data_IF_532897142933
#
_entry.id   IF_532897142933
#
_cell.length_a   1.000
_cell.length_b   1.000
_cell.length_c   1.000
_cell.angle_alpha   90.00
_cell.angle_beta   90.00
_cell.angle_gamma   90.00
#
_symmetry.space_group_name_H-M   'P 1'
#
loop_
_entity.id
_entity.type
_entity.pdbx_description
1 polymer ?
#
# COMPACT_ATOMS: atom_id res chain seq x y z
N UNK A 1 36.45 28.65 14.89
CA UNK A 1 36.05 29.58 13.66
C UNK A 1 35.14 29.95 13.42
N UNK A 2 33.96 31.35 13.07
CA UNK A 2 32.80 31.11 12.45
C UNK A 2 32.51 30.95 11.40
N UNK A 3 31.22 30.08 11.20
CA UNK A 3 30.72 29.70 9.75
C UNK A 3 29.77 30.63 9.53
N UNK A 4 30.34 31.43 8.67
CA UNK A 4 28.80 32.93 8.72
C UNK A 4 27.50 31.65 8.36
N UNK A 5 26.33 32.68 9.20
CA UNK A 5 24.98 32.77 9.42
C UNK A 5 24.52 33.69 7.92
N UNK A 6 24.50 32.57 7.06
CA UNK A 6 24.19 33.51 5.68
C UNK A 6 22.33 32.50 5.84
N UNK A 7 21.24 33.80 6.43
CA UNK A 7 20.18 33.38 6.41
C UNK A 7 19.21 33.55 5.40
N UNK A 8 20.08 33.27 4.42
CA UNK A 8 19.41 33.46 2.61
C UNK A 8 18.45 32.40 2.72
N UNK A 9 17.31 32.15 2.53
CA UNK A 9 16.52 30.95 2.10
C UNK A 9 16.67 30.73 0.66
N UNK A 10 17.31 29.77 0.95
CA UNK A 10 17.69 28.70 -0.62
C UNK A 10 17.21 29.16 -1.27
N UNK A 11 17.01 29.27 -2.80
CA UNK A 11 15.84 29.90 -3.88
C UNK A 11 14.92 28.64 -4.20
N UNK A 12 15.33 27.34 -3.82
CA UNK A 12 14.15 26.23 -3.43
C UNK A 12 13.32 26.32 -2.60
N UNK A 13 13.47 27.06 -1.33
CA UNK A 13 12.78 27.42 -0.05
C UNK A 13 11.67 27.82 -0.13
N UNK A 14 11.82 29.50 -1.01
CA UNK A 14 11.26 30.51 -1.69
C UNK A 14 10.06 30.06 -1.97
N UNK A 15 10.44 29.07 -3.47
CA UNK A 15 9.33 28.34 -4.42
C UNK A 15 8.31 27.69 -3.45
N UNK A 16 8.94 26.94 -2.52
CA UNK A 16 8.04 26.17 -2.10
C UNK A 16 7.21 26.84 -1.42
N UNK A 17 7.75 27.79 -0.49
CA UNK A 17 6.91 28.62 0.26
C UNK A 17 5.32 29.28 -0.41
N UNK A 18 5.94 30.10 -1.58
CA UNK A 18 4.99 30.45 -2.19
C UNK A 18 3.63 29.80 -2.87
N UNK A 19 4.50 28.38 -3.50
CA UNK A 19 3.57 27.23 -3.57
C UNK A 19 2.51 26.70 -2.33
N UNK A 20 3.44 26.75 -1.05
CA UNK A 20 2.75 26.22 -0.19
C UNK A 20 1.38 27.44 0.21
N UNK A 21 1.36 28.35 -0.14
CA UNK A 21 0.55 29.65 0.17
C UNK A 21 -0.53 29.77 -1.12
N UNK A 22 0.03 29.88 -2.45
CA UNK A 22 -1.01 29.79 -3.58
C UNK A 22 -1.71 28.75 -3.17
N UNK A 23 -1.22 27.40 -2.56
CA UNK A 23 -2.38 26.24 -2.97
C UNK A 23 -3.07 25.70 -1.43
N UNK A 24 -2.84 27.02 -0.58
CA UNK A 24 -3.43 26.68 1.18
C UNK A 24 -2.91 25.44 1.33
N UNK A 25 -1.81 24.97 1.38
CA UNK A 25 -0.94 23.62 1.80
C UNK A 25 -0.90 23.84 2.85
N UNK A 26 -0.87 23.01 3.96
CA UNK A 26 0.31 22.49 5.02
C UNK A 26 1.13 21.58 5.18
N UNK A 27 2.04 21.57 5.83
CA UNK A 27 2.83 20.45 6.32
C UNK A 27 2.36 19.94 7.36
N UNK A 28 1.77 19.10 7.01
CA UNK A 28 0.61 18.17 8.65
C UNK A 28 1.42 17.99 9.55
N UNK A 29 2.58 17.31 9.16
CA UNK A 29 3.58 16.44 10.05
C UNK A 29 4.18 17.77 10.89
N UNK A 30 4.70 18.60 10.57
CA UNK A 30 5.22 19.84 11.20
C UNK A 30 4.00 19.96 12.27
N UNK A 31 2.84 20.45 11.62
CA UNK A 31 1.20 21.16 12.14
C UNK A 31 1.04 20.73 13.62
N UNK A 32 1.72 19.01 13.35
CA UNK A 32 1.18 18.61 14.40
C UNK A 32 2.20 17.98 15.53
N UNK A 33 3.07 18.39 15.22
CA UNK A 33 4.18 17.87 15.93
C UNK A 33 5.66 19.49 16.02
N UNK A 34 4.74 20.14 16.56
CA UNK A 34 5.55 21.46 16.39
C UNK A 34 7.36 21.52 17.28
N UNK A 35 7.89 21.23 18.23
CA UNK A 35 8.71 20.61 19.14
C UNK A 35 9.64 19.92 18.48
N UNK A 36 8.76 18.82 17.83
CA UNK A 36 9.58 17.10 17.27
C UNK A 36 10.63 17.60 16.23
N UNK A 37 12.12 17.05 16.38
CA UNK A 37 12.96 17.00 15.76
C UNK A 37 12.99 15.56 15.49
N UNK A 38 12.52 15.62 14.22
CA UNK A 38 12.55 14.02 13.17
C UNK A 38 12.92 14.47 11.75
N UNK A 39 14.08 13.00 11.39
CA UNK A 39 14.62 13.27 10.35
C UNK A 39 14.17 12.14 9.32
N UNK A 40 14.09 12.72 8.43
CA UNK A 40 13.51 11.71 7.03
C UNK A 40 14.64 11.02 6.16
N UNK A 41 15.73 11.98 6.22
CA UNK A 41 17.05 11.17 5.45
C UNK A 41 18.31 11.40 6.12
N UNK A 42 18.89 10.11 6.25
CA UNK A 42 20.23 10.57 6.96
C UNK A 42 21.19 10.25 6.62
N UNK A 43 22.65 10.62 6.43
CA UNK A 43 24.20 10.30 6.11
C UNK A 43 24.66 10.14 7.38
N UNK A 44 25.68 9.07 6.96
CA UNK A 44 26.49 8.53 8.32
C UNK A 44 27.83 9.30 8.36
N UNK A 45 28.48 9.60 6.67
CA UNK A 45 29.44 10.05 7.06
C UNK A 45 29.93 11.06 6.06
N UNK A 46 29.97 12.43 6.22
CA UNK A 46 29.72 13.10 7.23
C UNK A 46 28.43 12.75 7.85
N UNK A 47 27.96 12.63 9.04
CA UNK A 47 26.63 12.64 9.91
C UNK A 47 26.02 13.80 9.80
N UNK A 48 25.09 13.94 8.79
CA UNK A 48 23.94 14.79 8.17
C UNK A 48 22.50 13.89 8.70
N UNK A 49 21.47 14.61 9.19
CA UNK A 49 20.32 14.19 8.96
C UNK A 49 19.48 15.89 8.42
N UNK A 50 18.35 15.53 7.35
CA UNK A 50 17.21 16.37 7.09
C UNK A 50 15.96 15.80 7.01
N UNK A 51 15.20 16.65 7.09
CA UNK A 51 13.52 16.23 6.77
C UNK A 51 13.69 16.52 4.83
N UNK A 52 13.54 15.62 4.61
CA UNK A 52 13.66 15.61 2.83
C UNK A 52 11.79 15.37 2.01
N UNK A 53 11.31 14.23 2.87
CA UNK A 53 9.99 14.01 2.57
C UNK A 53 9.07 14.63 3.75
N UNK A 54 8.26 15.06 3.36
CA UNK A 54 7.04 15.84 3.44
C UNK A 54 5.27 15.30 2.95
N UNK A 55 4.56 15.74 3.95
CA UNK A 55 2.79 15.61 3.53
C UNK A 55 2.19 16.62 3.21
N UNK A 56 2.46 17.64 2.20
CA UNK A 56 1.56 18.80 1.74
C UNK A 56 0.45 18.71 1.34
N UNK A 57 -1.12 18.85 2.27
CA UNK A 57 -2.18 18.67 2.19
C UNK A 57 -3.19 19.79 2.48
N UNK A 58 -3.59 19.91 1.88
CA UNK A 58 -4.88 21.12 1.75
C UNK A 58 -5.36 21.36 3.29
N UNK A 59 -5.08 22.39 3.30
CA UNK A 59 -5.39 23.18 4.85
C UNK A 59 -6.89 22.92 5.81
N UNK A 60 -7.84 22.63 4.78
CA UNK A 60 -9.48 21.83 4.93
C UNK A 60 -9.04 20.50 4.99
N UNK A 61 -8.22 19.66 4.38
CA UNK A 61 -8.14 18.03 5.26
C UNK A 61 -7.10 17.88 6.32
N UNK A 62 -6.92 18.66 7.31
CA UNK A 62 -5.73 18.75 8.08
C UNK A 62 -6.98 18.47 9.43
N UNK A 63 -8.14 18.84 9.84
CA UNK A 63 -9.14 17.88 10.61
C UNK A 63 -9.56 16.71 10.34
N UNK A 64 -8.95 16.13 8.93
CA UNK A 64 -8.93 14.40 8.63
C UNK A 64 -8.14 13.85 9.17
N UNK A 65 -7.07 14.27 9.75
CA UNK A 65 -5.94 13.88 10.03
C UNK A 65 -5.76 13.05 11.28
N UNK A 66 -5.50 11.83 11.65
CA UNK A 66 -5.92 11.35 12.91
C UNK A 66 -4.55 10.82 13.42
N UNK A 67 -3.49 10.44 12.37
CA UNK A 67 -2.16 10.52 13.01
C UNK A 67 -1.09 10.34 11.72
N UNK A 68 0.30 11.39 12.54
CA UNK A 68 1.14 11.14 11.25
C UNK A 68 2.41 10.98 11.87
N UNK A 69 3.61 10.09 11.16
CA UNK A 69 4.45 9.55 11.79
C UNK A 69 5.43 9.95 10.97
N UNK A 70 6.87 9.86 11.60
CA UNK A 70 8.23 9.37 10.82
C UNK A 70 8.35 7.98 11.60
N UNK A 71 9.23 6.94 11.26
CA UNK A 71 9.44 5.84 11.46
C UNK A 71 10.74 4.93 10.64
N UNK A 72 11.94 5.29 11.35
CA UNK A 72 12.96 4.54 10.76
C UNK A 72 12.97 3.32 9.91
N UNK A 73 13.65 3.76 8.67
CA UNK A 73 13.38 2.55 7.71
C UNK A 73 15.06 1.82 7.99
N UNK A 74 15.06 0.41 7.90
CA UNK A 74 16.54 -0.51 8.24
C UNK A 74 17.40 -0.61 6.81
N UNK A 75 16.99 -0.15 5.58
CA UNK A 75 17.60 -0.79 4.58
C UNK A 75 17.50 0.21 3.64
N UNK A 76 16.83 1.64 4.11
CA UNK A 76 17.20 2.72 3.09
C UNK A 76 17.94 4.13 4.20
N UNK A 77 18.49 4.57 3.50
CA UNK A 77 18.71 6.25 3.90
C UNK A 77 17.38 7.28 4.26
N UNK A 78 16.52 6.77 3.80
CA UNK A 78 15.22 7.62 3.97
C UNK A 78 14.51 6.34 5.20
N UNK A 79 13.49 7.49 5.74
CA UNK A 79 12.09 7.04 7.02
C UNK A 79 11.33 6.98 6.49
N UNK A 80 10.52 6.46 6.55
CA UNK A 80 9.21 6.24 6.44
C UNK A 80 8.08 7.11 6.65
N UNK A 81 7.61 8.19 5.66
CA UNK A 81 6.59 9.07 6.44
C UNK A 81 4.94 8.84 6.57
N UNK A 82 4.63 8.36 7.26
CA UNK A 82 2.95 7.84 7.50
C UNK A 82 1.85 8.87 7.61
N UNK A 83 0.88 8.64 7.17
CA UNK A 83 -0.05 9.96 7.33
C UNK A 83 -1.25 8.67 7.09
N UNK A 84 -2.47 8.89 8.53
CA UNK A 84 -3.63 8.13 8.58
C UNK A 84 -4.65 9.54 8.89
N UNK A 85 -6.07 9.27 7.40
CA UNK A 85 -7.13 10.26 7.40
C UNK A 85 -8.07 9.32 7.96
N UNK A 86 -9.22 9.95 8.13
CA UNK A 86 -10.37 9.54 8.70
C UNK A 86 -11.38 10.87 8.55
N UNK A 87 -12.72 10.08 7.89
CA UNK A 87 -13.77 10.99 7.37
C UNK A 87 -14.69 10.18 7.25
N UNK A 88 -16.01 10.70 7.98
CA UNK A 88 -17.48 10.57 7.86
C UNK A 88 -18.01 9.56 6.37
N UNK A 89 -17.67 9.83 5.19
CA UNK A 89 -17.50 9.48 4.17
C UNK A 89 -16.30 8.02 3.56
N UNK A 90 -15.57 7.82 4.32
CA UNK A 90 -14.37 6.55 4.46
C UNK A 90 -15.53 5.20 4.68
N UNK A 91 -15.89 4.71 3.67
CA UNK A 91 -16.54 3.37 3.88
C UNK A 91 -15.40 2.72 4.25
N UNK A 92 -16.08 1.41 5.00
CA UNK A 92 -15.12 0.15 5.21
C UNK A 92 -14.34 -0.41 4.42
N UNK A 93 -13.10 -0.36 4.30
CA UNK A 93 -12.57 -0.81 2.89
C UNK A 93 -12.77 -2.10 2.51
N UNK A 94 -14.12 -2.20 1.69
CA UNK A 94 -14.10 -3.77 0.91
C UNK A 94 -12.70 -5.16 0.67
N UNK A 95 -13.08 -6.22 0.56
CA UNK A 95 -11.85 -7.36 0.86
C UNK A 95 -10.98 -6.66 -1.02
N UNK A 96 -11.00 -5.95 -1.22
CA UNK A 96 -10.40 -5.15 -1.93
C UNK A 96 -10.10 -6.17 -3.10
N UNK A 97 -9.21 -6.09 -4.07
CA UNK A 97 -8.90 -6.73 -5.41
C UNK A 97 -8.48 -8.24 -4.92
N UNK A 98 -8.81 -9.50 -5.45
CA UNK A 98 -8.60 -10.62 -5.40
C UNK A 98 -7.47 -11.09 -5.86
N UNK A 99 -6.27 -11.07 -5.11
CA UNK A 99 -5.22 -11.27 -5.53
C UNK A 99 -4.97 -13.19 -4.92
N UNK A 100 -4.49 -13.57 -6.69
CA UNK A 100 -4.11 -15.16 -6.07
C UNK A 100 -2.83 -15.03 -5.40
N UNK A 101 -3.54 -16.37 -3.91
CA UNK A 101 -2.35 -17.18 -3.33
C UNK A 101 -1.16 -18.10 -4.08
N UNK A 102 -0.23 -17.71 -4.73
CA UNK A 102 0.78 -18.13 -5.23
C UNK A 102 1.38 -19.86 -4.06
N UNK A 103 0.54 -19.87 -3.17
CA UNK A 103 1.29 -20.56 -2.49
C UNK A 103 0.78 -21.64 -2.39
N UNK A 104 -0.65 -22.12 -2.82
CA UNK A 104 -1.74 -22.69 -3.75
C UNK A 104 -1.08 -23.20 -4.69
N UNK A 105 -0.51 -23.37 -5.70
CA UNK A 105 0.30 -23.77 -6.48
C UNK A 105 0.99 -25.01 -6.18
N UNK A 106 1.78 -25.24 -4.77
CA UNK A 106 2.25 -26.02 -4.23
C UNK A 106 1.60 -27.06 -3.18
N UNK A 107 0.00 -26.81 -3.34
CA UNK A 107 -0.57 -27.76 -2.39
C UNK A 107 -1.20 -28.79 -3.43
N UNK A 108 -0.58 -30.11 -2.97
CA UNK A 108 -1.24 -31.20 -3.83
C UNK A 108 -3.34 -31.37 -4.22
N UNK A 109 -4.12 -30.92 -3.15
CA UNK A 109 -5.10 -31.32 -3.28
C UNK A 109 -5.87 -30.31 -4.27
N UNK A 110 -5.23 -28.51 -4.18
CA UNK A 110 -5.89 -28.10 -4.78
C UNK A 110 -5.38 -27.59 -6.17
N UNK A 111 -4.29 -28.40 -6.86
CA UNK A 111 -3.49 -29.25 -7.79
C UNK A 111 -4.60 -29.85 -8.64
N UNK A 112 -4.50 -31.05 -7.74
CA UNK A 112 -5.67 -31.48 -8.17
C UNK A 112 -6.98 -31.56 -8.65
N UNK A 113 -8.03 -30.33 -7.81
CA UNK A 113 -8.78 -29.73 -8.29
C UNK A 113 -8.79 -29.07 -9.17
N UNK A 114 -7.77 -28.22 -9.38
CA UNK A 114 -7.97 -27.41 -10.95
C UNK A 114 -7.72 -28.30 -11.73
N UNK A 115 -6.82 -29.50 -12.05
CA UNK A 115 -7.00 -30.69 -13.07
C UNK A 115 -8.26 -31.25 -13.44
N UNK A 116 -9.08 -31.60 -12.19
CA UNK A 116 -10.50 -31.93 -12.41
C UNK A 116 -11.34 -30.84 -12.95
N UNK A 117 -11.31 -29.81 -12.69
CA UNK A 117 -11.99 -28.32 -13.21
C UNK A 117 -12.01 -28.18 -14.73
N UNK A 118 -10.57 -28.40 -15.31
CA UNK A 118 -9.96 -28.36 -16.46
C UNK A 118 -10.61 -29.51 -17.43
N UNK A 119 -10.54 -30.80 -17.08
CA UNK A 119 -11.27 -32.31 -17.65
C UNK A 119 -12.83 -32.22 -17.89
N UNK A 120 -13.36 -31.53 -16.57
CA UNK A 120 -14.70 -31.57 -16.94
C UNK A 120 -15.00 -29.90 -17.71
N UNK A 121 -14.31 -29.09 -17.73
CA UNK A 121 -14.52 -28.20 -18.42
C UNK A 121 -14.42 -28.75 -20.18
N UNK A 122 -13.21 -28.91 -20.55
CA UNK A 122 -13.12 -29.99 -21.97
C UNK A 122 -14.12 -30.82 -22.42
N UNK A 123 -14.97 -31.30 -21.52
CA UNK A 123 -16.35 -32.25 -21.61
C UNK A 123 -17.23 -31.26 -21.85
N UNK A 124 -17.57 -30.55 -21.15
CA UNK A 124 -18.52 -29.07 -21.07
C UNK A 124 -18.14 -28.29 -22.46
N UNK A 125 -17.21 -27.58 -22.57
CA UNK A 125 -17.48 -26.62 -23.59
C UNK A 125 -16.58 -27.28 -24.51
N UNK A 126 -16.33 -28.58 -25.07
CA UNK A 126 -16.32 -29.58 -26.13
C UNK A 126 -16.90 -28.71 -27.67
N UNK A 127 -17.77 -28.01 -27.72
CA UNK A 127 -18.53 -27.76 -28.91
C UNK A 127 -18.48 -26.26 -28.74
N UNK A 128 -17.77 -25.38 -28.10
CA UNK A 128 -16.87 -24.52 -27.97
C UNK A 128 -16.63 -23.79 -28.92
N UNK A 129 -16.28 -23.22 -30.46
CA UNK A 129 -15.84 -23.23 -31.37
C UNK A 129 -14.74 -21.78 -31.11
N UNK A 130 -15.47 -20.71 -30.27
CA UNK A 130 -14.63 -19.84 -30.40
C UNK A 130 -13.67 -20.14 -29.35
N UNK A 131 -12.36 -20.33 -29.45
CA UNK A 131 -11.38 -20.18 -28.67
C UNK A 131 -11.11 -19.37 -27.43
N UNK A 132 -11.60 -17.96 -27.69
CA UNK A 132 -10.99 -16.76 -26.45
C UNK A 132 -12.48 -17.26 -25.52
N UNK A 133 -13.26 -17.48 -26.45
CA UNK A 133 -14.43 -17.94 -24.85
C UNK A 133 -14.61 -18.84 -24.60
N UNK A 134 -14.01 -19.50 -25.22
CA UNK A 134 -13.47 -20.66 -24.32
C UNK A 134 -12.89 -20.94 -23.39
N UNK A 135 -11.57 -20.25 -23.54
CA UNK A 135 -10.60 -20.11 -22.55
C UNK A 135 -11.20 -18.88 -21.12
N UNK A 136 -11.58 -17.83 -21.99
CA UNK A 136 -12.65 -17.05 -20.26
C UNK A 136 -13.13 -17.56 -19.57
N UNK A 137 -13.59 -18.69 -20.72
CA UNK A 137 -15.33 -19.53 -19.62
C UNK A 137 -14.32 -20.67 -18.37
N UNK A 138 -12.70 -21.10 -18.92
CA UNK A 138 -11.93 -21.93 -18.33
C UNK A 138 -11.47 -21.14 -16.96
N UNK A 139 -10.98 -19.89 -17.10
CA UNK A 139 -10.48 -19.46 -16.62
C UNK A 139 -11.38 -18.92 -15.40
N UNK A 140 -12.55 -18.78 -15.97
CA UNK A 140 -13.87 -18.13 -14.86
C UNK A 140 -14.11 -19.40 -13.34
N UNK A 141 -14.13 -20.62 -14.09
CA UNK A 141 -14.25 -21.73 -13.57
C UNK A 141 -13.38 -22.49 -12.67
N UNK A 142 -12.24 -21.94 -12.96
CA UNK A 142 -10.39 -22.25 -12.15
C UNK A 142 -11.26 -20.81 -11.34
N UNK A 143 -11.11 -19.82 -11.68
CA UNK A 143 -11.35 -18.44 -10.31
C UNK A 143 -12.18 -19.03 -9.32
N UNK A 144 -13.51 -19.32 -9.81
CA UNK A 144 -14.52 -19.91 -9.16
C UNK A 144 -13.98 -20.68 -7.66
N UNK A 145 -13.72 -22.26 -8.19
CA UNK A 145 -12.69 -23.10 -7.55
C UNK A 145 -11.78 -22.77 -6.73
N UNK A 146 -10.83 -21.61 -7.24
CA UNK A 146 -9.80 -21.07 -6.42
C UNK A 146 -10.38 -20.45 -5.25
N UNK A 147 -11.19 -19.23 -5.04
CA UNK A 147 -11.64 -18.64 -4.01
C UNK A 147 -12.45 -19.75 -3.40
N UNK A 148 -13.31 -20.42 -3.88
CA UNK A 148 -13.69 -21.77 -2.98
C UNK A 148 -12.67 -22.53 -1.77
N UNK A 149 -12.14 -23.06 -2.84
CA UNK A 149 -10.52 -23.93 -1.98
C UNK A 149 -9.90 -22.92 -0.74
N UNK A 150 -9.58 -21.68 -1.49
CA UNK A 150 -9.07 -20.63 -0.61
C UNK A 150 -9.70 -20.08 0.71
N UNK A 151 -11.12 -20.38 0.39
CA UNK A 151 -11.75 -20.03 1.68
C UNK A 151 -11.70 -21.29 2.82
N UNK A 152 -12.28 -22.42 2.06
CA UNK A 152 -12.01 -23.65 3.17
C UNK A 152 -10.95 -23.72 3.54
N UNK A 153 -9.93 -23.67 3.15
CA UNK A 153 -8.33 -23.69 3.97
C UNK A 153 -8.06 -22.80 4.87
N UNK A 154 -8.64 -21.48 4.41
CA UNK A 154 -8.46 -20.34 5.68
C UNK A 154 -8.96 -20.85 6.64
N UNK A 155 -10.51 -21.25 6.78
CA UNK A 155 -11.30 -21.62 7.70
C UNK A 155 -10.83 -22.71 8.38
N UNK A 156 -10.16 -24.10 7.62
CA UNK A 156 -9.18 -25.23 8.38
C UNK A 156 -7.81 -24.61 8.99
N UNK A 157 -7.50 -23.56 8.75
CA UNK A 157 -5.99 -23.01 9.28
C UNK A 157 -6.32 -22.52 10.26
N UNK A 158 -7.88 -21.70 10.64
CA UNK A 158 -8.04 -20.82 11.98
C UNK A 158 -8.71 -21.58 12.57
N UNK A 159 -9.40 -22.89 12.38
CA UNK A 159 -9.79 -24.14 13.50
C UNK A 159 -8.80 -24.33 14.09
N UNK A 160 -7.56 -24.89 13.32
CA UNK A 160 -5.99 -25.52 14.12
C UNK A 160 -5.45 -24.22 14.72
N UNK A 161 -5.53 -23.13 15.18
CA UNK A 161 -5.13 -21.99 15.83
C UNK A 161 -5.66 -21.69 17.16
N UNK A 162 -6.56 -22.37 17.51
CA UNK A 162 -7.70 -21.93 18.58
C UNK A 162 -7.55 -23.46 19.33
N UNK A 163 -7.14 -24.56 19.11
CA UNK A 163 -6.59 -25.52 19.80
C UNK A 163 -5.10 -25.46 19.99
#
# INVERSE_FOLDING_TARGET
>A
MGGSKDNTPVKYTSKLEDFIEEFELCDIWRTKNVDSRLYTWRQRTPLIQCRLDFWLISNFLSSSVTKTSIVPSIKTDHSLIKLTLSGENFSERGPGFWKFNSGLLTDKDYVDIVKNTLSECDNKYHNLENKNLKWDTIKSEIRGETVKYSKYKNMKLREKRVL
#
